data_IF_927602309354
#
_entry.id   IF_927602309354
#
_cell.length_a   1.000
_cell.length_b   1.000
_cell.length_c   1.000
_cell.angle_alpha   90.00
_cell.angle_beta   90.00
_cell.angle_gamma   90.00
#
_symmetry.space_group_name_H-M   'P 1'
#
loop_
_entity.id
_entity.type
_entity.pdbx_description
1 polymer ?
#
# COMPACT_ATOMS: atom_id res chain seq x y z
N UNK A 1 0.23 16.47 15.56
CA UNK A 1 -1.12 16.28 15.84
C UNK A 1 -1.39 15.93 14.81
N UNK A 2 -1.88 14.50 14.34
CA UNK A 2 -2.85 13.51 13.69
C UNK A 2 -3.98 14.41 13.32
N UNK A 3 -4.60 14.59 11.79
CA UNK A 3 -5.67 15.38 12.20
C UNK A 3 -7.07 13.81 11.96
N UNK A 4 -8.30 14.51 11.70
CA UNK A 4 -9.40 13.52 11.76
C UNK A 4 -9.49 12.66 10.53
N UNK A 5 -8.27 12.93 9.52
CA UNK A 5 -8.17 12.39 8.01
C UNK A 5 -7.28 11.37 7.87
N UNK A 6 -6.21 11.73 9.40
CA UNK A 6 -5.19 10.23 9.00
C UNK A 6 -3.53 11.31 8.85
N UNK A 7 -3.84 12.30 9.03
CA UNK A 7 -2.66 13.08 8.26
C UNK A 7 -1.64 14.11 9.48
N UNK A 8 -0.27 14.11 8.96
CA UNK A 8 0.51 14.82 9.39
C UNK A 8 1.36 15.49 8.69
N UNK A 9 1.78 16.36 9.14
CA UNK A 9 2.92 17.35 8.47
C UNK A 9 4.25 16.95 9.11
N UNK A 10 4.99 16.99 7.93
CA UNK A 10 6.00 16.42 8.24
C UNK A 10 7.14 17.30 7.96
N UNK A 11 8.67 17.66 8.47
CA UNK A 11 8.82 17.10 9.67
C UNK A 11 7.85 17.94 10.72
N UNK A 12 7.39 17.86 12.15
CA UNK A 12 6.22 18.34 13.03
C UNK A 12 6.57 19.94 12.84
N UNK A 13 7.60 20.38 12.89
CA UNK A 13 7.88 21.74 13.05
C UNK A 13 7.99 22.57 12.24
N UNK A 14 7.96 22.33 11.14
CA UNK A 14 8.47 22.77 9.72
C UNK A 14 7.62 21.77 8.98
N UNK A 15 6.64 21.81 8.16
CA UNK A 15 6.14 20.66 7.40
C UNK A 15 6.06 21.04 6.41
N UNK A 16 6.78 20.57 5.42
CA UNK A 16 7.40 20.06 3.92
C UNK A 16 6.51 19.16 3.35
N UNK A 17 6.25 18.22 3.91
CA UNK A 17 5.16 17.46 2.79
C UNK A 17 4.33 16.90 4.45
N UNK A 18 3.01 15.90 3.43
CA UNK A 18 1.76 15.39 4.53
C UNK A 18 2.26 13.97 3.88
N UNK A 19 1.84 13.54 5.29
CA UNK A 19 2.25 11.93 5.21
C UNK A 19 0.46 11.51 5.51
N UNK A 20 -0.28 10.84 4.90
CA UNK A 20 -1.65 10.06 4.82
C UNK A 20 -1.14 8.75 5.31
N UNK A 21 -2.01 8.24 6.89
CA UNK A 21 -1.86 6.97 7.30
C UNK A 21 -2.76 6.18 6.66
N UNK A 22 -2.91 5.05 6.44
CA UNK A 22 -4.09 3.47 6.01
C UNK A 22 -3.81 3.42 7.12
N UNK A 23 -4.68 3.30 7.98
CA UNK A 23 -5.08 1.67 9.08
C UNK A 23 -5.39 0.78 8.59
N UNK A 24 -4.51 -0.25 8.83
CA UNK A 24 -4.85 -1.95 8.82
C UNK A 24 -5.65 -2.35 9.94
N UNK A 25 -6.28 -3.07 10.31
CA UNK A 25 -6.73 -4.35 11.06
C UNK A 25 -5.61 -5.26 11.40
N UNK A 26 -5.56 -6.14 12.42
CA UNK A 26 -4.88 -6.99 12.66
C UNK A 26 -4.66 -8.07 11.75
N UNK A 27 -5.88 -8.73 11.36
CA UNK A 27 -6.19 -9.53 10.32
C UNK A 27 -5.74 -8.98 8.94
N UNK A 28 -5.81 -7.92 8.40
CA UNK A 28 -5.10 -7.04 7.49
C UNK A 28 -3.55 -7.12 8.10
N UNK A 29 -3.11 -7.09 7.83
CA UNK A 29 -1.38 -6.70 8.89
C UNK A 29 -0.45 -8.42 8.70
N UNK A 30 -1.84 -9.36 9.42
CA UNK A 30 -1.05 -11.00 9.70
C UNK A 30 -1.09 -11.61 8.19
N UNK A 31 -2.04 -11.20 7.21
CA UNK A 31 -2.49 -11.92 6.05
C UNK A 31 -1.66 -10.96 4.56
N UNK A 32 -1.43 -9.58 5.14
CA UNK A 32 -1.10 -8.71 4.05
C UNK A 32 0.57 -8.98 4.15
N UNK A 33 0.98 -8.14 5.03
CA UNK A 33 2.26 -8.17 5.32
C UNK A 33 3.31 -9.52 5.78
N UNK A 34 2.64 -10.33 7.02
CA UNK A 34 3.11 -11.34 7.38
C UNK A 34 2.91 -12.58 6.59
N UNK A 35 2.20 -12.71 5.77
CA UNK A 35 1.33 -13.81 4.69
C UNK A 35 2.22 -13.67 3.59
N UNK A 36 1.26 -13.17 2.83
CA UNK A 36 1.51 -13.11 1.37
C UNK A 36 2.89 -12.37 0.68
N UNK A 37 3.24 -11.25 1.81
CA UNK A 37 4.23 -9.99 1.41
C UNK A 37 5.40 -10.82 1.36
N UNK A 38 5.64 -11.17 2.81
CA UNK A 38 6.75 -11.98 3.62
C UNK A 38 7.23 -12.98 3.61
N UNK A 39 6.10 -14.21 3.37
CA UNK A 39 6.07 -15.67 3.42
C UNK A 39 6.27 -16.05 1.74
N UNK A 40 5.55 -15.25 1.08
CA UNK A 40 5.29 -15.48 -0.41
C UNK A 40 6.11 -14.90 -1.39
N UNK A 41 6.12 -12.97 -1.43
CA UNK A 41 6.80 -12.43 -2.18
C UNK A 41 8.28 -12.36 -2.09
N UNK A 42 8.77 -12.30 -0.79
CA UNK A 42 10.15 -11.74 -0.21
C UNK A 42 10.86 -13.37 -0.78
N UNK A 43 10.38 -13.90 -0.21
CA UNK A 43 11.49 -15.19 -0.65
C UNK A 43 11.08 -15.58 -1.92
N UNK A 44 10.27 -15.62 -2.62
CA UNK A 44 10.10 -15.35 -4.32
C UNK A 44 11.23 -14.59 -5.32
N UNK A 45 11.33 -13.19 -4.48
CA UNK A 45 11.71 -11.95 -4.95
C UNK A 45 13.60 -12.11 -4.74
N UNK A 46 13.82 -13.02 -3.97
CA UNK A 46 14.97 -13.06 -2.92
C UNK A 46 15.77 -14.81 -3.54
N UNK A 47 15.13 -15.65 -4.15
CA UNK A 47 15.79 -16.77 -4.41
C UNK A 47 16.23 -16.94 -2.87
N UNK A 48 15.43 -16.61 -2.02
CA UNK A 48 15.95 -17.75 -0.66
C UNK A 48 15.65 -19.09 -0.76
N UNK A 49 16.37 -19.83 0.01
CA UNK A 49 16.33 -21.21 0.57
C UNK A 49 15.07 -22.03 1.16
N UNK A 50 14.27 -20.73 1.96
CA UNK A 50 12.93 -21.00 2.02
C UNK A 50 12.21 -20.61 0.90
N UNK A 51 11.03 -22.05 0.82
CA UNK A 51 10.38 -22.37 -0.22
C UNK A 51 9.22 -20.81 0.21
N UNK A 52 9.03 -20.37 -0.68
CA UNK A 52 7.27 -19.39 -0.78
C UNK A 52 6.59 -20.22 -0.33
N UNK A 53 5.41 -19.83 0.82
CA UNK A 53 4.25 -20.04 1.24
C UNK A 53 2.91 -18.91 0.72
N UNK A 54 1.79 -19.37 -0.38
CA UNK A 54 0.79 -18.93 -0.99
C UNK A 54 -0.44 -19.14 -0.32
N UNK A 55 -0.96 -18.69 0.28
CA UNK A 55 -2.13 -19.27 1.15
C UNK A 55 -3.36 -18.49 0.78
N UNK A 56 -4.18 -18.60 0.31
CA UNK A 56 -5.44 -18.28 -0.95
C UNK A 56 -6.33 -16.97 0.17
N UNK A 57 -6.01 -17.11 1.43
CA UNK A 57 -6.32 -16.19 2.15
C UNK A 57 -5.41 -15.10 2.61
N UNK A 58 -4.53 -14.88 2.21
CA UNK A 58 -3.49 -14.12 2.77
C UNK A 58 -3.03 -13.11 1.49
N UNK A 59 -3.53 -13.93 -0.06
CA UNK A 59 -4.13 -13.24 -1.19
C UNK A 59 -5.10 -12.47 -1.22
N UNK A 60 -5.94 -12.77 -0.70
CA UNK A 60 -7.09 -11.78 -0.19
C UNK A 60 -7.30 -10.40 0.64
N UNK A 61 -6.75 -10.63 1.80
CA UNK A 61 -5.88 -9.74 2.05
C UNK A 61 -4.89 -8.38 1.49
N UNK A 62 -4.26 -9.39 0.76
CA UNK A 62 -3.41 -8.54 -0.32
C UNK A 62 -4.02 -7.70 -1.24
N UNK A 63 -5.01 -8.04 -1.75
CA UNK A 63 -5.71 -7.63 -2.81
C UNK A 63 -6.33 -6.37 -1.64
N UNK A 64 -7.12 -6.86 -0.76
CA UNK A 64 -7.66 -6.11 0.01
C UNK A 64 -6.89 -4.44 0.52
N UNK A 65 -6.08 -4.79 1.11
CA UNK A 65 -4.76 -3.41 1.69
C UNK A 65 -4.27 -2.85 0.28
N UNK A 66 -3.84 -3.30 -0.94
CA UNK A 66 -3.60 -2.73 -2.03
C UNK A 66 -5.31 -2.19 -2.75
N UNK A 67 -5.89 -2.13 -2.84
CA UNK A 67 -7.25 -1.23 -2.81
C UNK A 67 -7.11 -0.63 -1.46
N UNK A 68 -6.96 -0.70 -0.66
CA UNK A 68 -7.26 0.27 0.51
C UNK A 68 -6.55 1.05 -0.09
N UNK A 69 -4.82 1.05 -0.44
CA UNK A 69 -3.95 2.29 -0.44
C UNK A 69 -4.31 2.92 -1.56
N UNK A 70 -5.26 1.90 -2.77
CA UNK A 70 -5.30 2.99 -4.14
C UNK A 70 -6.87 3.92 -3.94
N UNK A 71 -7.56 3.36 -2.92
CA UNK A 71 -8.35 4.35 -2.56
C UNK A 71 -7.85 5.55 -2.23
N UNK A 72 -7.61 5.04 -0.99
CA UNK A 72 -6.78 6.47 0.07
C UNK A 72 -5.80 7.41 -1.19
N UNK A 73 -5.41 6.94 -1.94
CA UNK A 73 -4.56 7.77 -3.10
C UNK A 73 -5.29 8.71 -4.19
N UNK A 74 -6.27 7.46 -4.49
CA UNK A 74 -6.87 8.44 -5.64
C UNK A 74 -7.98 9.85 -4.81
N UNK A 75 -8.42 9.42 -3.66
CA UNK A 75 -8.40 10.29 -2.81
C UNK A 75 -7.97 11.97 -2.61
N UNK A 76 -6.36 11.57 -2.63
CA UNK A 76 -5.49 12.84 -2.20
C UNK A 76 -5.04 13.16 -3.99
N UNK A 77 -5.04 12.29 -4.86
CA UNK A 77 -4.82 13.25 -6.14
C UNK A 77 -6.50 14.13 -6.95
N UNK A 78 -7.25 13.88 -5.84
CA UNK A 78 -8.79 14.49 -6.90
C UNK A 78 -8.21 15.68 -6.88
N UNK A 79 -8.75 16.53 -8.10
CA UNK A 79 -8.30 17.58 -8.08
C UNK A 79 -7.24 18.06 -8.81
N UNK A 80 -6.12 16.97 -8.66
CA UNK A 80 -4.36 17.52 -9.27
C UNK A 80 -4.65 17.20 -10.76
N UNK A 81 -4.12 17.54 -11.76
CA UNK A 81 -3.39 17.40 -13.37
C UNK A 81 -2.43 16.75 -13.40
N UNK A 82 -3.01 15.58 -14.25
CA UNK A 82 -1.54 15.15 -14.15
C UNK A 82 -0.13 14.74 -13.05
N UNK A 83 -0.69 13.76 -11.65
CA UNK A 83 0.06 13.94 -10.54
C UNK A 83 1.00 12.48 -10.74
N UNK A 84 2.14 13.06 -10.18
CA UNK A 84 3.10 11.75 -10.73
C UNK A 84 3.35 10.89 -9.18
N UNK A 85 2.93 9.92 -9.90
CA UNK A 85 2.81 8.54 -8.22
C UNK A 85 3.93 8.04 -8.44
N UNK A 86 4.76 7.56 -7.10
CA UNK A 86 5.53 6.83 -7.38
C UNK A 86 5.26 5.93 -6.30
N UNK A 87 5.35 4.58 -6.94
CA UNK A 87 4.80 3.19 -5.68
C UNK A 87 6.01 2.53 -5.70
N UNK A 88 6.33 2.13 -4.38
CA UNK A 88 7.67 1.41 -3.66
C UNK A 88 7.29 0.12 -3.39
N UNK A 89 8.17 -0.91 -3.52
CA UNK A 89 8.16 -1.91 -2.99
C UNK A 89 7.31 -2.96 -3.41
N UNK A 90 7.83 -4.39 -3.61
CA UNK A 90 6.73 -5.11 -3.68
C UNK A 90 5.31 -5.56 -3.12
N UNK A 91 5.27 -5.03 -1.86
CA UNK A 91 3.96 -4.94 -1.02
C UNK A 91 3.09 -4.42 -1.76
N UNK A 92 3.22 -3.44 -2.96
CA UNK A 92 2.18 -2.93 -3.74
C UNK A 92 2.41 -2.83 -4.99
N UNK A 93 2.69 -4.11 -5.15
CA UNK A 93 2.44 -4.79 -6.74
C UNK A 93 1.18 -4.39 -7.69
N UNK A 94 0.23 -4.54 -7.24
CA UNK A 94 -1.04 -4.85 -7.52
C UNK A 94 -1.54 -3.01 -8.13
N UNK A 95 -0.72 -1.98 -6.83
CA UNK A 95 -1.19 -0.61 -6.76
C UNK A 95 -1.28 -0.21 -8.02
N UNK A 96 -0.13 -0.34 -9.12
CA UNK A 96 -0.35 0.44 -10.63
C UNK A 96 -1.35 0.40 -11.21
N UNK A 97 -1.87 -1.17 -11.47
CA UNK A 97 -2.99 -1.36 -12.14
C UNK A 97 -4.33 -0.66 -11.44
N UNK A 98 -4.61 -0.91 -10.25
CA UNK A 98 -5.88 0.32 -9.43
C UNK A 98 -5.76 1.27 -9.93
N UNK A 99 -4.47 1.57 -9.75
CA UNK A 99 -4.80 3.03 -9.75
C UNK A 99 -5.18 3.75 -11.42
N UNK A 100 -4.34 2.77 -12.13
CA UNK A 100 -4.57 3.41 -13.81
C UNK A 100 -6.10 2.74 -14.45
N UNK A 101 -6.62 1.91 -14.37
CA UNK A 101 -7.83 1.50 -14.02
C UNK A 101 -8.95 2.53 -13.55
N UNK A 102 -8.62 3.52 -12.67
CA UNK A 102 -9.78 4.12 -11.94
C UNK A 102 -9.16 5.99 -12.28
N UNK A 103 -8.12 6.08 -12.85
CA UNK A 103 -7.22 7.53 -13.38
C UNK A 103 -6.55 6.48 -14.74
N UNK A 104 -7.01 6.82 -15.74
CA UNK A 104 -6.00 5.86 -17.15
C UNK A 104 -4.69 6.94 -17.35
N UNK A 105 -4.94 8.04 -16.86
CA UNK A 105 -4.18 9.76 -17.45
C UNK A 105 -2.76 9.38 -16.22
#
# INVERSE_FOLDING_TARGET
MIDGLGKVGVPPDDPQYLLKRVALTREEEEGYYYGFSNEGLWPLCHIAYTRPIFEAEDWKHYQAVNLKFGNALLEEMAGLHEPCVLIQDYHFALLPRIIKNARPD
#
